data_IF_022297355139
#
_entry.id   IF_022297355139
#
_cell.length_a   1.000
_cell.length_b   1.000
_cell.length_c   1.000
_cell.angle_alpha   90.00
_cell.angle_beta   90.00
_cell.angle_gamma   90.00
#
_symmetry.space_group_name_H-M   'P 1'
#
loop_
_entity.id
_entity.type
_entity.pdbx_description
1 polymer ?
#
# COMPACT_ATOMS: atom_id res chain seq x y z
N UNK A 1 19.50 57.51 -1.97
CA UNK A 1 18.11 57.30 -2.23
C UNK A 1 18.50 55.85 -2.97
N UNK A 2 18.46 54.73 -1.88
CA UNK A 2 17.28 54.38 -1.22
C UNK A 2 16.23 53.84 -2.70
N UNK A 3 15.70 52.88 -2.56
CA UNK A 3 15.31 51.30 -1.87
C UNK A 3 15.04 50.48 -3.44
N UNK A 4 15.73 48.92 -3.21
CA UNK A 4 14.71 48.13 -2.69
C UNK A 4 15.44 46.61 -3.14
N UNK A 5 15.50 46.05 -2.25
CA UNK A 5 15.51 44.68 -2.40
C UNK A 5 14.31 43.84 -2.73
N UNK A 6 14.74 42.30 -2.69
CA UNK A 6 13.32 41.49 -2.88
C UNK A 6 13.00 41.03 -3.81
N UNK A 7 12.88 39.79 -5.02
CA UNK A 7 12.94 38.55 -4.19
C UNK A 7 13.65 37.63 -4.88
N UNK A 8 14.74 36.85 -3.95
CA UNK A 8 15.32 35.42 -4.43
C UNK A 8 14.77 35.11 -4.67
N UNK A 9 14.62 33.79 -4.76
CA UNK A 9 14.25 32.14 -4.96
C UNK A 9 14.50 31.93 -6.35
N UNK A 10 15.46 30.88 -6.83
CA UNK A 10 16.05 29.73 -6.57
C UNK A 10 15.38 28.38 -5.78
N UNK A 11 14.85 28.08 -6.33
CA UNK A 11 14.64 26.83 -7.51
C UNK A 11 14.23 25.84 -7.77
N UNK A 12 13.98 24.93 -8.92
CA UNK A 12 12.96 23.77 -9.17
C UNK A 12 13.08 22.26 -8.56
N UNK A 13 12.00 22.09 -7.85
CA UNK A 13 12.11 21.00 -7.17
C UNK A 13 10.48 20.42 -7.13
N UNK A 14 10.40 19.78 -8.19
CA UNK A 14 9.22 18.94 -8.03
C UNK A 14 9.80 17.26 -7.58
N UNK A 15 9.70 16.82 -6.51
CA UNK A 15 10.61 15.75 -6.64
C UNK A 15 9.98 14.27 -7.14
N UNK A 16 10.46 13.42 -8.55
CA UNK A 16 10.34 12.44 -8.56
C UNK A 16 9.23 11.57 -8.44
N UNK A 17 9.06 11.03 -9.49
CA UNK A 17 7.72 9.68 -9.29
C UNK A 17 7.97 8.67 -10.75
N UNK A 18 9.28 8.71 -11.54
CA UNK A 18 9.18 8.35 -12.57
C UNK A 18 9.24 6.85 -11.79
N UNK A 19 7.49 6.24 -12.18
CA UNK A 19 7.80 4.57 -11.68
C UNK A 19 8.43 3.86 -12.54
N UNK A 20 10.18 3.66 -12.71
CA UNK A 20 10.67 2.98 -13.45
C UNK A 20 10.51 1.71 -13.55
N UNK A 21 9.47 1.33 -14.82
CA UNK A 21 8.94 -0.85 -14.52
C UNK A 21 10.30 -1.21 -14.82
N UNK A 22 11.53 -0.97 -14.96
CA UNK A 22 12.56 -1.72 -15.00
C UNK A 22 12.57 -3.37 -14.31
N UNK A 23 12.79 -4.35 -15.10
CA UNK A 23 12.13 -5.88 -14.53
C UNK A 23 13.55 -6.47 -13.38
N UNK A 24 13.47 -5.41 -12.31
CA UNK A 24 13.86 -5.96 -10.98
C UNK A 24 12.57 -6.36 -10.31
N UNK A 25 12.71 -7.22 -8.85
CA UNK A 25 11.46 -8.03 -8.32
C UNK A 25 11.06 -6.02 -8.13
N UNK A 26 9.68 -5.72 -8.49
CA UNK A 26 8.84 -4.53 -7.96
C UNK A 26 8.21 -4.42 -6.69
N UNK A 27 8.55 -2.82 -5.82
CA UNK A 27 7.97 -2.66 -4.55
C UNK A 27 6.78 -3.89 -4.71
N UNK A 28 7.17 -4.99 -3.14
CA UNK A 28 6.50 -6.22 -2.56
C UNK A 28 5.49 -5.13 -2.73
N UNK A 29 3.95 -5.31 -3.52
CA UNK A 29 2.68 -5.07 -2.87
C UNK A 29 2.61 -5.58 -1.62
N UNK A 30 1.79 -4.41 -0.76
CA UNK A 30 1.98 -4.63 0.83
C UNK A 30 0.85 -5.11 0.72
N UNK A 31 1.09 -6.44 1.57
CA UNK A 31 0.08 -7.15 1.93
C UNK A 31 -1.58 -6.67 2.08
N UNK A 32 -1.28 -5.13 2.61
CA UNK A 32 -2.81 -3.86 2.43
C UNK A 32 -3.97 -4.05 1.17
N UNK A 33 -2.63 -3.43 -0.09
CA UNK A 33 -2.41 -4.03 -1.10
C UNK A 33 -3.36 -4.27 -1.53
N UNK A 34 -3.07 -6.23 -1.44
CA UNK A 34 -3.19 -7.07 -2.13
C UNK A 34 -4.63 -7.58 -1.59
N UNK A 35 -5.14 -6.96 -0.01
CA UNK A 35 -5.96 -7.68 0.65
C UNK A 35 -6.95 -6.74 0.30
N UNK A 36 -6.52 -5.37 -0.38
CA UNK A 36 -7.61 -4.32 -0.57
C UNK A 36 -8.39 -4.66 -2.24
N UNK A 37 -7.17 -5.41 -3.06
CA UNK A 37 -7.71 -6.20 -4.38
C UNK A 37 -8.84 -6.89 -4.38
N UNK A 38 -8.14 -8.47 -3.09
CA UNK A 38 -9.02 -9.26 -3.26
C UNK A 38 -10.85 -8.49 -2.64
N UNK A 39 -10.72 -7.38 -1.86
CA UNK A 39 -11.73 -6.83 -0.87
C UNK A 39 -12.95 -6.90 -1.95
N UNK A 40 -12.41 -6.14 -3.19
CA UNK A 40 -12.72 -5.27 -4.10
C UNK A 40 -13.81 -6.42 -5.29
N UNK A 41 -12.96 -7.62 -5.00
CA UNK A 41 -13.40 -8.79 -5.92
C UNK A 41 -14.42 -9.26 -5.36
N UNK A 42 -14.70 -8.98 -3.80
CA UNK A 42 -15.85 -9.45 -3.22
C UNK A 42 -17.04 -8.08 -2.95
N UNK A 43 -16.68 -7.42 -3.75
CA UNK A 43 -17.98 -5.77 -3.81
C UNK A 43 -17.55 -4.99 -2.74
N UNK A 44 -16.53 -5.59 -2.25
CA UNK A 44 -16.29 -4.51 -0.49
C UNK A 44 -15.29 -3.27 -1.28
N UNK A 45 -15.92 -2.16 -0.57
CA UNK A 45 -15.32 -0.72 -1.37
C UNK A 45 -13.87 -0.68 -0.06
N UNK A 46 -13.38 -1.54 -0.43
CA UNK A 46 -11.84 -1.18 0.29
C UNK A 46 -10.95 -0.19 -0.46
N UNK A 47 -9.93 0.31 0.97
CA UNK A 47 -8.75 1.37 -0.05
C UNK A 47 -7.62 1.25 1.16
N UNK A 48 -6.36 1.43 0.91
CA UNK A 48 -5.16 0.38 1.37
C UNK A 48 -4.59 1.91 2.69
N UNK A 49 -5.08 2.66 2.39
CA UNK A 49 -4.56 4.33 2.86
C UNK A 49 -5.78 4.51 4.40
N UNK A 50 -7.04 4.13 4.44
CA UNK A 50 -8.05 4.23 4.73
C UNK A 50 -8.10 3.25 5.99
N UNK A 51 -7.63 1.44 5.51
CA UNK A 51 -7.23 0.42 6.10
C UNK A 51 -6.02 1.10 6.86
N UNK A 52 -5.00 1.05 6.65
CA UNK A 52 -3.75 1.33 7.18
C UNK A 52 -4.06 2.13 8.29
N UNK A 53 -4.50 3.28 8.09
CA UNK A 53 -5.26 4.08 9.39
C UNK A 53 -5.82 3.32 10.42
N UNK A 54 -7.02 2.89 10.15
CA UNK A 54 -7.64 1.97 10.76
C UNK A 54 -7.43 0.82 11.88
N UNK A 55 -5.75 0.38 10.96
CA UNK A 55 -4.65 -0.85 11.69
C UNK A 55 -3.53 0.32 12.76
N UNK A 56 -3.40 1.49 12.59
CA UNK A 56 -2.50 2.63 13.22
C UNK A 56 -1.16 1.89 13.07
N UNK A 57 -1.08 1.96 11.60
CA UNK A 57 0.01 1.10 10.83
C UNK A 57 0.32 2.67 9.78
N UNK A 58 1.87 2.74 9.69
CA UNK A 58 2.59 2.98 8.74
C UNK A 58 1.99 2.61 6.90
N UNK A 59 1.96 3.04 6.20
CA UNK A 59 1.09 2.77 4.86
C UNK A 59 2.60 2.07 4.18
N UNK A 60 3.38 2.10 4.13
CA UNK A 60 4.99 1.41 4.16
C UNK A 60 5.55 0.13 5.16
N UNK A 61 4.74 -0.07 5.98
CA UNK A 61 4.92 -0.94 7.36
C UNK A 61 4.43 -2.10 6.51
N UNK A 62 5.25 -2.88 7.13
CA UNK A 62 4.70 -4.58 6.63
C UNK A 62 3.87 -4.94 7.79
N UNK A 63 2.67 -5.90 7.26
CA UNK A 63 2.13 -6.29 7.79
C UNK A 63 1.90 -7.81 8.53
N UNK A 64 1.85 -7.76 9.39
CA UNK A 64 2.43 -9.60 9.97
C UNK A 64 0.50 -10.23 9.93
N UNK A 65 1.06 -11.63 9.72
CA UNK A 65 -0.39 -12.46 9.47
C UNK A 65 -1.89 -12.23 10.17
N UNK A 66 -1.68 -11.67 11.55
CA UNK A 66 -2.98 -11.54 12.04
C UNK A 66 -3.31 -10.05 12.11
N UNK A 67 -2.54 -9.43 11.91
CA UNK A 67 -3.30 -8.32 11.27
C UNK A 67 -3.60 -7.87 9.91
N UNK A 68 -3.32 -8.69 9.15
CA UNK A 68 -3.88 -9.12 7.85
C UNK A 68 -5.44 -9.85 8.15
N UNK A 69 -5.43 -10.93 8.72
CA UNK A 69 -6.89 -11.40 9.33
C UNK A 69 -7.59 -10.09 9.73
N UNK A 70 -7.19 -10.19 10.91
CA UNK A 70 -7.76 -8.63 11.81
C UNK A 70 -8.66 -7.17 10.64
N UNK A 71 -7.49 -6.82 9.47
CA UNK A 71 -7.99 -5.99 8.29
C UNK A 71 -9.08 -6.82 7.19
N UNK A 72 -8.98 -8.24 7.63
CA UNK A 72 -10.04 -9.15 6.68
C UNK A 72 -11.32 -8.96 7.45
N UNK A 73 -10.99 -9.19 8.50
CA UNK A 73 -12.70 -9.23 9.46
C UNK A 73 -12.82 -7.43 9.34
N UNK A 74 -12.49 -6.78 9.45
CA UNK A 74 -12.84 -4.90 9.49
C UNK A 74 -13.60 -4.54 8.84
N UNK A 75 -13.35 -5.50 6.97
CA UNK A 75 -13.83 -5.28 6.24
C UNK A 75 -14.88 -6.56 5.59
N UNK A 76 -15.55 -7.11 6.75
CA UNK A 76 -16.60 -8.31 6.51
C UNK A 76 -16.36 -9.22 5.83
N UNK A 77 -15.11 -9.82 5.55
CA UNK A 77 -14.59 -10.65 4.80
C UNK A 77 -14.79 -11.45 5.52
N UNK A 78 -14.59 -13.44 5.31
CA UNK A 78 -14.04 -14.31 5.99
C UNK A 78 -12.97 -14.68 5.23
N UNK A 79 -11.51 -14.62 6.38
CA UNK A 79 -10.54 -14.96 6.30
C UNK A 79 -10.03 -15.91 6.82
N UNK A 80 -8.90 -16.77 6.53
CA UNK A 80 -8.58 -17.38 7.30
C UNK A 80 -7.04 -18.23 7.05
N UNK A 81 -5.80 -18.35 7.77
CA UNK A 81 -5.08 -18.68 7.54
C UNK A 81 -4.73 -19.73 7.07
N UNK A 82 -4.50 -20.43 6.08
CA UNK A 82 -4.05 -21.98 5.64
C UNK A 82 -2.51 -22.49 4.96
N UNK A 83 -1.77 -23.02 5.61
CA UNK A 83 -1.16 -23.62 4.94
C UNK A 83 -1.31 -24.32 3.84
N UNK A 84 -0.61 -24.02 2.50
CA UNK A 84 -0.53 -25.22 1.30
C UNK A 84 0.87 -25.44 0.91
N UNK A 85 0.53 -26.60 -0.14
CA UNK A 85 2.00 -27.19 -0.80
C UNK A 85 2.26 -26.98 -2.08
N UNK A 86 2.87 -26.86 -2.60
CA UNK A 86 3.40 -26.56 -4.33
C UNK A 86 2.66 -28.02 -4.66
N UNK A 87 2.61 -29.26 -4.18
CA UNK A 87 1.68 -30.52 -4.42
C UNK A 87 0.21 -30.26 -4.73
N UNK A 88 -0.34 -29.15 -4.36
CA UNK A 88 -1.84 -28.96 -4.67
C UNK A 88 -2.24 -28.02 -6.24
N UNK A 89 -1.11 -27.64 -6.50
CA UNK A 89 -0.77 -26.71 -8.03
C UNK A 89 -0.65 -28.22 -8.92
N UNK A 90 -1.68 -28.84 -8.48
CA UNK A 90 -1.64 -29.97 -9.91
C UNK A 90 -2.42 -29.28 -11.39
N UNK A 91 -1.17 -29.02 -11.73
CA UNK A 91 -1.28 -28.58 -13.43
C UNK A 91 -1.60 -29.45 -14.89
#
# INVERSE_FOLDING_TARGET
MGDSNAALASEPAAPGGAQEQSGEPGPRSSGIEALCLIARLHHVAADPGTLAHQLGISPSQQVDTAGLLLAAKHLGLKAKLSRTTADRLTL
#
